data_IF_677826545435
#
_entry.id   IF_677826545435
#
_cell.length_a   1.000
_cell.length_b   1.000
_cell.length_c   1.000
_cell.angle_alpha   90.00
_cell.angle_beta   90.00
_cell.angle_gamma   90.00
#
_symmetry.space_group_name_H-M   'P 1'
#
loop_
_entity.id
_entity.type
_entity.pdbx_description
1 polymer ?
#
# COMPACT_ATOMS: atom_id res chain seq x y z
N UNK A 1 -7.59 -3.39 11.81
CA UNK A 1 -6.48 -4.07 11.38
C UNK A 1 -7.35 -4.65 10.39
N UNK A 2 -6.84 -4.00 8.92
CA UNK A 2 -7.47 -4.43 7.71
C UNK A 2 -6.33 -4.96 6.68
N UNK A 3 -6.41 -5.91 6.17
CA UNK A 3 -5.48 -6.52 5.29
C UNK A 3 -5.33 -5.85 4.08
N UNK A 4 -4.96 -5.01 3.61
CA UNK A 4 -4.61 -5.09 1.92
C UNK A 4 -3.98 -5.92 1.05
N UNK A 5 -4.19 -6.06 -0.32
CA UNK A 5 -3.77 -6.95 -1.17
C UNK A 5 -2.99 -5.85 -1.99
N UNK A 6 -1.71 -5.37 -2.40
CA UNK A 6 -1.46 -4.49 -3.89
C UNK A 6 -1.04 -5.79 -4.63
N UNK A 7 -1.38 -5.26 -5.87
CA UNK A 7 -0.92 -6.45 -7.59
C UNK A 7 0.01 -5.58 -7.75
N UNK A 8 0.80 -5.85 -8.40
CA UNK A 8 2.37 -5.39 -9.41
C UNK A 8 1.72 -5.62 -11.01
N UNK A 9 2.22 -4.63 -11.90
CA UNK A 9 1.72 -4.95 -12.80
C UNK A 9 2.25 -6.65 -13.13
N UNK A 10 3.26 -7.05 -12.54
CA UNK A 10 3.94 -8.30 -13.12
C UNK A 10 2.91 -9.52 -12.32
N UNK A 11 2.05 -9.41 -11.53
CA UNK A 11 1.25 -9.92 -10.60
C UNK A 11 1.35 -10.38 -9.27
N UNK A 12 2.57 -9.50 -9.31
CA UNK A 12 3.08 -10.10 -7.68
C UNK A 12 2.38 -9.81 -6.27
N UNK A 13 2.06 -10.38 -5.81
CA UNK A 13 0.98 -9.86 -4.47
C UNK A 13 2.21 -9.06 -3.42
N UNK A 14 1.57 -8.03 -3.04
CA UNK A 14 2.21 -7.87 -1.57
C UNK A 14 1.17 -7.08 -0.79
N UNK A 15 1.09 -8.31 0.11
CA UNK A 15 0.09 -8.28 1.83
C UNK A 15 0.48 -7.14 2.75
N UNK A 16 -0.37 -6.45 3.62
CA UNK A 16 -0.03 -5.76 4.27
C UNK A 16 -1.14 -5.94 5.19
N UNK A 17 -0.91 -5.17 6.38
CA UNK A 17 -2.15 -4.82 7.43
C UNK A 17 -1.60 -3.47 7.62
N UNK A 18 -3.16 -2.74 7.69
CA UNK A 18 -3.07 -1.49 7.71
C UNK A 18 -4.11 -1.14 8.78
N UNK A 19 -3.73 -0.19 9.43
CA UNK A 19 -4.59 0.36 10.73
C UNK A 19 -5.84 0.83 10.07
N UNK A 20 -6.59 0.84 10.94
CA UNK A 20 -8.18 1.38 10.31
C UNK A 20 -8.41 2.82 10.56
N UNK A 21 -8.81 3.87 9.61
CA UNK A 21 -8.58 5.03 9.70
C UNK A 21 -7.30 5.75 8.63
N UNK A 22 -6.13 5.29 7.89
CA UNK A 22 -5.28 5.41 6.94
C UNK A 22 -5.96 5.19 5.67
N UNK A 23 -5.31 5.71 4.70
CA UNK A 23 -5.70 5.62 3.26
C UNK A 23 -4.42 4.14 2.67
N UNK A 24 -5.46 4.15 1.55
CA UNK A 24 -4.63 2.45 0.75
C UNK A 24 -3.11 3.07 0.17
N UNK A 25 -3.08 4.36 -0.03
CA UNK A 25 -1.32 4.97 -0.35
C UNK A 25 -0.81 5.06 0.82
N UNK A 26 -1.36 6.21 1.87
CA UNK A 26 -0.80 5.85 3.21
C UNK A 26 -0.29 4.23 3.68
N UNK A 27 -0.97 3.48 3.63
CA UNK A 27 -0.37 2.27 4.19
C UNK A 27 0.70 1.40 2.96
N UNK A 28 0.37 1.66 2.18
CA UNK A 28 1.45 1.45 0.63
C UNK A 28 2.88 1.94 0.95
N UNK A 29 2.71 3.10 0.76
CA UNK A 29 4.10 3.92 0.80
C UNK A 29 4.85 3.70 2.51
N UNK A 30 3.89 3.76 3.96
CA UNK A 30 4.47 3.45 5.23
C UNK A 30 5.07 1.89 4.99
N UNK A 31 4.71 0.69 4.02
CA UNK A 31 4.79 -0.32 3.74
C UNK A 31 6.25 -0.80 2.72
N UNK A 32 6.51 0.12 2.24
CA UNK A 32 7.26 0.72 0.82
C UNK A 32 7.18 -0.04 -0.03
N UNK A 33 5.79 -0.41 -0.53
CA UNK A 33 5.24 -1.00 -1.49
C UNK A 33 5.72 -0.56 -3.11
N UNK A 34 6.53 -1.53 -3.55
CA UNK A 34 6.70 -1.10 -5.10
C UNK A 34 6.12 -0.35 -5.97
N UNK A 35 6.18 0.46 -6.85
CA UNK A 35 5.03 1.04 -7.70
C UNK A 35 3.91 1.96 -7.21
N UNK A 36 4.70 2.54 -6.01
CA UNK A 36 3.81 3.71 -5.65
C UNK A 36 4.47 4.70 -4.39
N UNK A 37 4.85 5.56 -5.07
CA UNK A 37 5.80 6.69 -4.60
C UNK A 37 4.92 7.80 -3.39
N UNK A 38 3.67 8.18 -3.68
CA UNK A 38 3.42 9.52 -2.92
C UNK A 38 3.80 10.87 -2.75
N UNK A 39 4.39 11.41 -4.11
CA UNK A 39 5.14 12.19 -4.27
C UNK A 39 4.12 13.54 -3.36
N UNK A 40 2.86 13.47 -3.80
CA UNK A 40 2.18 15.11 -3.24
C UNK A 40 1.42 14.58 -1.83
N UNK A 41 1.89 13.85 -0.98
CA UNK A 41 1.41 12.84 0.20
C UNK A 41 -0.12 12.66 -0.07
N UNK A 42 -1.42 12.89 -1.03
CA UNK A 42 -2.25 12.55 -1.03
C UNK A 42 -3.18 13.04 -0.29
#
# INVERSE_FOLDING_TARGET
>A
MTRINYVEASGRVHAVEAEDGISAMEAAVKNSVPGIDGDCGG
#
